data_IF_860303605780
#
_entry.id   IF_860303605780
#
_cell.length_a   1.000
_cell.length_b   1.000
_cell.length_c   1.000
_cell.angle_alpha   90.00
_cell.angle_beta   90.00
_cell.angle_gamma   90.00
#
_symmetry.space_group_name_H-M   'P 1'
#
loop_
_entity.id
_entity.type
_entity.pdbx_description
1 polymer ?
#
# COMPACT_ATOMS: atom_id res chain seq x y z
N UNK A 1 1.83 7.42 26.24
CA UNK A 1 2.43 6.57 25.22
C UNK A 1 1.42 6.57 23.86
N UNK A 2 1.70 6.91 22.78
CA UNK A 2 1.07 7.14 21.38
C UNK A 2 2.17 5.97 20.69
N UNK A 3 1.99 5.18 20.51
CA UNK A 3 2.28 3.75 19.45
C UNK A 3 1.09 3.80 18.29
N UNK A 4 1.88 3.81 16.94
CA UNK A 4 1.53 3.16 16.13
C UNK A 4 1.47 1.78 15.64
N UNK A 5 0.61 1.24 16.26
CA UNK A 5 0.08 -0.05 15.26
C UNK A 5 0.32 -0.73 13.74
N UNK A 6 1.85 -0.58 13.36
CA UNK A 6 1.64 -1.25 11.74
C UNK A 6 1.31 -2.78 11.79
N UNK A 7 0.38 -2.89 10.74
CA UNK A 7 -0.09 -4.58 10.57
C UNK A 7 0.82 -4.79 9.18
N UNK A 8 2.02 -5.27 9.15
CA UNK A 8 2.98 -5.85 8.25
C UNK A 8 2.27 -7.31 8.18
N UNK A 9 1.68 -7.47 6.66
CA UNK A 9 0.96 -8.99 6.60
C UNK A 9 1.78 -9.55 5.52
N UNK A 10 2.25 -10.72 5.61
CA UNK A 10 2.86 -11.73 4.40
C UNK A 10 1.22 -12.59 3.88
N UNK A 11 0.58 -11.87 2.88
CA UNK A 11 -0.20 -12.76 2.28
C UNK A 11 0.58 -13.00 0.76
N UNK A 12 1.22 -13.93 0.09
CA UNK A 12 1.28 -14.74 -0.72
C UNK A 12 0.84 -14.83 -1.48
N UNK A 13 -0.33 -13.46 -2.32
CA UNK A 13 -0.93 -14.09 -3.74
C UNK A 13 -1.04 -14.93 -4.68
N UNK A 14 -0.90 -16.34 -4.70
CA UNK A 14 -0.44 -17.30 -5.96
C UNK A 14 -1.19 -16.60 -7.14
N UNK A 15 -0.30 -15.42 -7.35
CA UNK A 15 -0.98 -15.40 -9.26
C UNK A 15 -0.62 -16.41 -10.23
N UNK A 16 -1.45 -16.90 -11.11
CA UNK A 16 -0.69 -17.31 -12.40
C UNK A 16 -0.02 -16.42 -13.27
N UNK A 17 1.41 -16.73 -12.92
CA UNK A 17 2.21 -15.98 -14.77
C UNK A 17 3.18 -17.42 -14.57
N UNK A 18 3.54 -17.15 -16.20
CA UNK A 18 3.96 -17.95 -17.26
C UNK A 18 5.21 -17.72 -16.61
N UNK A 19 6.26 -17.47 -15.77
CA UNK A 19 7.20 -17.48 -14.98
C UNK A 19 6.85 -17.19 -13.56
N UNK A 20 6.55 -18.07 -12.98
CA UNK A 20 6.51 -18.38 -11.34
C UNK A 20 7.00 -16.96 -10.19
N UNK A 21 6.31 -16.08 -10.67
CA UNK A 21 6.64 -14.72 -9.65
C UNK A 21 4.99 -14.19 -9.78
N UNK A 22 4.85 -13.81 -8.61
CA UNK A 22 3.67 -12.88 -8.78
C UNK A 22 3.43 -11.68 -7.67
N UNK A 23 3.10 -10.32 -8.70
CA UNK A 23 3.06 -9.16 -8.18
C UNK A 23 1.71 -9.26 -7.52
N UNK A 24 1.43 -8.46 -6.09
CA UNK A 24 0.41 -8.45 -5.59
C UNK A 24 -0.04 -7.16 -5.04
N UNK A 25 -1.12 -6.57 -5.69
CA UNK A 25 -1.25 -4.88 -5.50
C UNK A 25 -2.72 -4.89 -5.04
N UNK A 26 -3.15 -4.17 -3.44
CA UNK A 26 -4.62 -4.20 -3.32
C UNK A 26 -4.64 -2.72 -2.14
N UNK A 27 -5.50 -2.17 -2.74
CA UNK A 27 -5.73 -1.12 -1.88
C UNK A 27 -7.76 -1.37 -1.82
N UNK A 28 -7.78 -1.45 -0.87
CA UNK A 28 -9.22 -1.62 -0.84
C UNK A 28 -9.94 0.01 -0.62
N UNK A 29 -9.11 1.04 -0.33
CA UNK A 29 -10.10 1.87 -0.35
C UNK A 29 -10.25 3.05 -1.84
N UNK A 30 -9.48 2.67 -2.72
CA UNK A 30 -9.79 2.81 -4.41
C UNK A 30 -10.67 1.54 -4.83
N UNK A 31 -10.37 0.29 -4.12
CA UNK A 31 -11.85 -0.46 -5.28
C UNK A 31 -13.50 -0.06 -4.64
N UNK A 32 -13.27 0.12 -2.94
CA UNK A 32 -14.71 0.84 -2.65
C UNK A 32 -14.98 2.06 -3.10
N UNK A 33 -13.83 2.79 -3.38
CA UNK A 33 -14.55 4.08 -3.52
C UNK A 33 -15.01 4.48 -5.33
N UNK A 34 -14.88 3.43 -6.03
CA UNK A 34 -15.32 2.85 -7.24
C UNK A 34 -16.86 3.35 -7.36
N UNK A 35 -17.47 3.01 -6.36
CA UNK A 35 -18.85 3.20 -6.14
C UNK A 35 -19.58 4.42 -6.68
N UNK A 36 -18.60 5.54 -6.57
CA UNK A 36 -19.00 6.84 -7.10
C UNK A 36 -19.34 6.93 -8.46
N UNK A 37 -18.82 6.31 -9.32
CA UNK A 37 -18.82 6.31 -10.41
C UNK A 37 -19.53 4.87 -11.08
N UNK A 38 -19.92 3.90 -10.68
CA UNK A 38 -20.72 2.83 -10.86
C UNK A 38 -22.02 3.01 -9.95
N UNK A 39 -22.60 4.08 -9.23
CA UNK A 39 -23.78 4.41 -8.84
C UNK A 39 -23.98 5.01 -10.07
N UNK A 40 -23.62 6.33 -10.58
CA UNK A 40 -23.81 7.03 -11.65
C UNK A 40 -24.23 6.03 -12.86
N UNK A 41 -23.86 4.80 -12.89
CA UNK A 41 -23.93 4.38 -14.54
C UNK A 41 -22.43 4.06 -15.42
N UNK A 42 -21.46 4.65 -14.76
CA UNK A 42 -20.24 5.13 -15.69
C UNK A 42 -19.16 3.71 -15.80
N UNK A 43 -19.67 2.88 -14.93
CA UNK A 43 -18.77 1.33 -14.89
C UNK A 43 -19.56 0.42 -14.00
N UNK A 44 -19.52 -0.82 -14.38
CA UNK A 44 -20.17 -1.69 -13.90
C UNK A 44 -20.26 -1.40 -12.09
N UNK A 45 -21.16 -1.80 -11.73
CA UNK A 45 -20.98 -2.51 -10.20
C UNK A 45 -20.10 -3.75 -9.75
N UNK A 46 -19.16 -3.47 -8.55
CA UNK A 46 -18.41 -4.92 -8.14
C UNK A 46 -19.54 -6.15 -8.44
N UNK A 47 -19.14 -6.98 -8.95
CA UNK A 47 -20.40 -8.93 -8.55
C UNK A 47 -19.68 -9.33 -7.36
N UNK A 48 -21.09 -9.68 -6.61
CA UNK A 48 -21.12 -10.63 -5.84
C UNK A 48 -19.81 -11.53 -5.40
N UNK A 49 -19.03 -11.97 -6.48
CA UNK A 49 -18.38 -12.59 -6.25
C UNK A 49 -16.95 -12.09 -5.83
N UNK A 50 -16.83 -10.82 -6.43
CA UNK A 50 -16.05 -10.04 -6.34
C UNK A 50 -15.59 -9.03 -4.93
N UNK A 51 -16.81 -9.20 -4.64
CA UNK A 51 -17.00 -8.38 -3.17
C UNK A 51 -16.39 -9.68 -1.83
N UNK A 52 -16.88 -10.92 -2.45
CA UNK A 52 -16.83 -12.02 -1.85
C UNK A 52 -15.39 -12.17 -1.63
N UNK A 53 -14.67 -12.22 -2.59
CA UNK A 53 -13.16 -12.32 -2.75
C UNK A 53 -12.66 -10.74 -2.21
N UNK A 54 -12.85 -10.04 -2.15
CA UNK A 54 -12.57 -8.90 -1.37
C UNK A 54 -12.38 -8.86 -0.03
N UNK A 55 -13.82 -9.74 0.81
CA UNK A 55 -13.80 -9.87 1.90
C UNK A 55 -13.20 -11.06 2.12
N UNK A 56 -12.97 -12.29 2.12
CA UNK A 56 -11.97 -13.16 2.25
C UNK A 56 -10.82 -12.71 2.39
N UNK A 57 -9.84 -11.99 1.10
CA UNK A 57 -8.96 -11.41 1.03
C UNK A 57 -8.51 -10.60 2.57
N UNK A 58 -9.50 -9.36 2.65
CA UNK A 58 -9.12 -8.57 4.12
C UNK A 58 -9.43 -9.61 5.39
N UNK A 59 -10.19 -10.56 5.59
CA UNK A 59 -10.54 -11.77 7.17
C UNK A 59 -9.24 -12.50 7.00
N UNK A 60 -8.89 -12.77 5.74
CA UNK A 60 -7.35 -13.70 6.01
C UNK A 60 -6.39 -12.54 6.02
N UNK A 61 -6.23 -11.32 5.02
CA UNK A 61 -5.05 -10.50 6.11
C UNK A 61 -5.34 -10.07 6.93
N UNK A 62 -6.76 -9.65 8.20
CA UNK A 62 -6.06 -9.58 9.39
C UNK A 62 -5.79 -10.59 10.26
N UNK A 63 -6.35 -11.85 10.02
CA UNK A 63 -6.11 -12.97 10.92
C UNK A 63 -4.39 -13.47 10.83
N UNK A 64 -3.74 -13.30 9.51
CA UNK A 64 -2.67 -13.88 9.29
C UNK A 64 -1.16 -12.59 9.64
N UNK A 65 -2.14 -11.55 10.03
CA UNK A 65 -0.84 -9.72 10.57
C UNK A 65 -0.01 -10.18 11.35
N UNK A 66 1.39 -9.45 11.18
CA UNK A 66 2.36 -9.21 12.26
C UNK A 66 1.79 -8.44 12.54
N UNK A 67 1.50 -7.53 13.95
CA UNK A 67 1.29 -6.01 14.74
C UNK A 67 2.83 -5.88 14.97
N UNK A 68 3.30 -4.54 14.31
CA UNK A 68 4.34 -4.24 14.80
C UNK A 68 4.36 -3.22 15.52
N UNK A 69 4.80 -2.38 16.86
CA UNK A 69 4.93 -1.02 17.01
C UNK A 69 5.94 -0.41 16.65
N UNK A 70 6.33 0.78 15.92
CA UNK A 70 7.13 1.80 15.81
C UNK A 70 7.56 2.51 17.11
N UNK A 71 8.82 2.47 17.41
CA UNK A 71 9.19 3.82 18.39
C UNK A 71 10.22 4.47 17.47
N UNK A 72 10.20 5.46 17.92
CA UNK A 72 11.34 6.80 17.59
C UNK A 72 12.68 5.57 17.89
N UNK A 73 13.64 5.97 16.13
CA UNK A 73 14.48 5.34 15.83
C UNK A 73 14.30 4.20 15.42
N UNK A 74 13.12 4.10 15.12
CA UNK A 74 12.98 2.35 14.65
C UNK A 74 12.50 2.79 12.38
N UNK A 75 13.53 1.37 12.15
CA UNK A 75 13.46 1.57 10.48
C UNK A 75 12.80 0.16 10.06
N UNK A 76 11.95 0.35 9.16
CA UNK A 76 10.88 -0.98 8.98
C UNK A 76 11.64 -1.19 7.30
N UNK A 77 11.75 -2.48 6.90
CA UNK A 77 11.83 -2.65 5.53
C UNK A 77 11.11 -3.54 4.87
N UNK A 78 10.13 -3.31 4.04
CA UNK A 78 9.05 -4.66 3.58
C UNK A 78 9.31 -4.78 2.13
N UNK A 79 8.98 -5.51 1.70
CA UNK A 79 8.96 -5.83 0.14
C UNK A 79 7.50 -5.58 -0.65
N UNK A 80 7.09 -4.62 -1.52
CA UNK A 80 5.66 -4.19 -1.60
C UNK A 80 5.21 -5.26 -2.89
N UNK A 81 5.93 -5.94 -2.81
CA UNK A 81 5.06 -7.11 -3.87
C UNK A 81 5.02 -8.24 -3.69
N UNK A 82 5.24 -8.68 -2.12
CA UNK A 82 5.16 -9.93 -1.54
C UNK A 82 3.94 -9.57 -0.04
N UNK A 83 4.02 -8.69 0.16
CA UNK A 83 3.64 -7.62 1.60
C UNK A 83 2.33 -6.83 1.02
N UNK A 84 1.24 -7.05 1.53
CA UNK A 84 0.10 -5.83 2.41
C UNK A 84 0.04 -5.49 3.20
N UNK A 85 0.24 -4.05 3.49
CA UNK A 85 0.56 -3.27 4.76
C UNK A 85 -0.21 -2.22 4.90
N UNK A 86 -0.69 -2.10 5.89
CA UNK A 86 -1.56 -0.55 6.48
C UNK A 86 -0.94 -0.49 8.02
N UNK A 87 -1.45 0.97 8.16
CA UNK A 87 -1.30 1.30 9.46
C UNK A 87 -2.79 1.33 10.01
N UNK A 88 -2.95 1.04 11.65
CA UNK A 88 -3.88 1.17 12.34
C UNK A 88 -4.61 2.43 12.81
N UNK A 89 -5.59 2.56 13.23
CA UNK A 89 -5.79 3.84 13.59
C UNK A 89 -4.96 4.23 14.88
N UNK A 90 -4.59 5.28 15.15
CA UNK A 90 -3.93 6.14 16.21
C UNK A 90 -3.90 7.56 16.52
N UNK A 91 -4.11 8.37 18.19
CA UNK A 91 -4.08 9.22 17.94
C UNK A 91 -2.78 10.24 18.77
N UNK A 92 -2.41 11.67 18.12
CA UNK A 92 -1.61 12.49 18.45
C UNK A 92 -1.67 12.70 19.86
N UNK A 93 -0.90 13.06 20.33
CA UNK A 93 -0.73 14.21 21.74
C UNK A 93 -1.67 15.18 21.74
N UNK A 94 -2.03 15.78 22.53
CA UNK A 94 -2.99 17.04 23.14
C UNK A 94 -1.53 18.19 22.52
N UNK A 95 -1.76 19.15 21.74
CA UNK A 95 -0.42 20.18 22.03
C UNK A 95 -0.46 20.60 22.82
N UNK A 96 0.89 21.11 23.81
CA UNK A 96 2.37 21.28 22.73
C UNK A 96 3.31 20.18 21.98
N UNK A 97 2.45 18.95 22.38
CA UNK A 97 3.40 17.60 21.94
C UNK A 97 3.69 17.35 20.53
N UNK A 98 4.75 16.96 20.20
CA UNK A 98 5.17 16.95 19.04
C UNK A 98 4.44 15.62 18.35
N UNK A 99 3.54 16.09 17.06
CA UNK A 99 2.79 15.21 16.61
C UNK A 99 3.77 13.79 16.12
N UNK A 100 3.32 12.72 15.58
CA UNK A 100 4.41 11.70 15.32
C UNK A 100 4.61 11.87 13.83
N UNK A 101 5.93 11.83 13.16
CA UNK A 101 6.03 11.94 12.12
C UNK A 101 7.35 10.37 11.65
N UNK A 102 6.36 10.46 10.23
CA UNK A 102 7.12 8.76 9.87
C UNK A 102 7.47 9.32 8.17
N UNK A 103 8.76 8.80 8.08
CA UNK A 103 9.39 9.06 6.64
C UNK A 103 9.22 7.94 5.90
N UNK A 104 8.32 7.65 4.72
CA UNK A 104 8.72 6.78 3.52
C UNK A 104 9.57 6.73 2.66
N UNK A 105 10.31 6.30 2.37
CA UNK A 105 10.91 5.92 0.93
C UNK A 105 10.43 4.67 0.32
N UNK A 106 10.69 5.01 -1.11
CA UNK A 106 10.13 3.70 -1.93
C UNK A 106 11.21 3.70 -2.56
N UNK A 107 12.18 2.10 -2.27
CA UNK A 107 13.37 1.97 -3.34
C UNK A 107 12.73 0.90 -4.81
N UNK A 108 13.48 1.39 -5.71
CA UNK A 108 13.17 0.40 -6.89
C UNK A 108 14.34 0.07 -7.82
N UNK A 109 15.06 -0.75 -8.22
CA UNK A 109 15.90 -1.14 -9.26
C UNK A 109 15.49 -0.85 -10.41
N UNK A 110 15.89 -0.41 -11.58
CA UNK A 110 15.17 -0.36 -12.52
C UNK A 110 15.26 -1.95 -13.59
N UNK A 111 14.17 -2.19 -14.16
CA UNK A 111 14.49 -3.57 -15.30
C UNK A 111 15.48 -4.07 -15.94
N UNK A 112 16.13 -2.77 -16.62
CA UNK A 112 17.72 -3.43 -16.82
C UNK A 112 18.81 -3.72 -16.26
N UNK A 113 18.39 -4.05 -14.72
CA UNK A 113 19.24 -4.56 -14.16
C UNK A 113 18.63 -5.52 -13.14
N UNK A 114 18.00 -5.42 -11.80
CA UNK A 114 18.10 -6.57 -11.32
C UNK A 114 16.29 -6.12 -10.71
N UNK A 115 15.64 -5.06 -11.28
CA UNK A 115 14.22 -4.61 -11.23
C UNK A 115 13.32 -5.71 -11.81
N UNK A 116 11.95 -5.87 -11.47
CA UNK A 116 11.39 -6.67 -11.95
C UNK A 116 10.19 -6.25 -13.03
N UNK A 117 10.07 -6.40 -14.05
CA UNK A 117 8.26 -5.68 -14.54
C UNK A 117 7.22 -5.90 -14.02
N UNK A 118 6.58 -4.57 -13.69
CA UNK A 118 5.23 -4.38 -13.11
C UNK A 118 4.16 -4.26 -14.24
N UNK A 119 3.29 -4.74 -14.20
CA UNK A 119 1.61 -4.94 -14.15
C UNK A 119 1.69 -3.36 -15.57
N UNK A 120 1.94 -2.27 -14.93
CA UNK A 120 1.49 -1.04 -15.51
C UNK A 120 2.92 -0.54 -16.35
N UNK A 121 1.73 0.28 -17.34
CA UNK A 121 3.00 0.59 -18.63
C UNK A 121 3.98 1.09 -18.01
N UNK A 122 3.88 1.93 -16.90
CA UNK A 122 5.16 2.99 -16.39
C UNK A 122 6.54 2.07 -16.09
N UNK A 123 5.93 0.75 -15.86
CA UNK A 123 7.32 0.04 -15.39
C UNK A 123 8.50 0.12 -15.22
N UNK A 124 9.30 0.61 -16.71
CA UNK A 124 10.47 1.31 -17.10
C UNK A 124 10.77 2.35 -16.36
N UNK A 125 9.41 3.14 -16.33
CA UNK A 125 10.14 4.66 -15.93
C UNK A 125 11.37 4.82 -14.86
N UNK A 126 11.83 5.86 -14.39
CA UNK A 126 13.18 5.55 -13.39
C UNK A 126 12.05 5.73 -11.66
N UNK A 127 10.69 6.69 -11.66
CA UNK A 127 10.34 6.45 -10.25
C UNK A 127 9.24 5.39 -10.91
N UNK A 128 9.76 4.16 -10.07
CA UNK A 128 8.67 2.83 -10.66
C UNK A 128 7.26 2.66 -9.34
N UNK A 129 6.26 3.91 -9.67
CA UNK A 129 5.13 3.72 -8.78
C UNK A 129 5.15 4.85 -7.88
N UNK A 130 3.90 4.84 -7.11
CA UNK A 130 3.48 6.50 -7.14
C UNK A 130 2.11 7.08 -7.86
N UNK A 131 1.56 8.40 -7.45
CA UNK A 131 1.01 9.06 -7.85
C UNK A 131 1.86 10.24 -9.02
N UNK A 132 2.24 10.44 -10.13
CA UNK A 132 2.56 11.74 -10.56
C UNK A 132 1.53 12.45 -11.40
N UNK A 133 0.55 13.80 -10.70
CA UNK A 133 0.14 14.30 -11.72
C UNK A 133 0.80 15.75 -12.13
N UNK A 134 0.74 16.22 -13.63
CA UNK A 134 1.01 17.30 -14.66
C UNK A 134 2.25 17.70 -14.07
N UNK A 135 3.38 16.61 -13.48
CA UNK A 135 4.59 17.01 -13.58
C UNK A 135 4.89 17.92 -11.99
N UNK A 136 3.79 17.73 -11.02
CA UNK A 136 3.88 18.16 -9.75
C UNK A 136 5.78 18.08 -8.80
N UNK A 137 6.42 18.67 -8.48
CA UNK A 137 7.75 18.33 -7.84
C UNK A 137 7.69 17.41 -7.03
N UNK A 138 8.45 16.73 -6.50
CA UNK A 138 8.42 15.67 -5.44
C UNK A 138 7.96 16.41 -4.06
N UNK A 139 7.71 16.14 -2.71
CA UNK A 139 7.61 17.13 -1.82
C UNK A 139 8.00 15.99 -0.68
N UNK A 140 8.87 16.32 0.02
CA UNK A 140 8.79 15.03 1.26
C UNK A 140 9.67 15.90 2.50
N UNK A 141 8.20 16.87 3.49
CA UNK A 141 8.35 17.43 4.57
C UNK A 141 8.99 17.20 5.59
N UNK A 142 10.60 17.71 6.37
CA UNK A 142 11.08 17.10 7.68
C UNK A 142 10.45 17.10 8.50
N UNK A 143 9.32 17.69 8.50
CA UNK A 143 8.43 18.36 10.14
C UNK A 143 7.47 17.48 10.15
N UNK A 144 6.15 17.09 11.01
CA UNK A 144 5.59 16.60 11.24
C UNK A 144 4.64 17.90 11.13
N UNK A 145 3.89 17.82 9.96
CA UNK A 145 1.97 18.45 9.77
C UNK A 145 1.22 18.18 10.36
#
# INVERSE_FOLDING_TARGET
>A
MSTCQYKSLHLIVKSISAHNFSLSRWDPYFVRSLTRFSDKGIIPPLSPAQLEAIKVLEETCLRLALHIVLNVEDIQFFSNTHLFHARTEYKDYPLPAPRRHYMRLWLAAPESEVGWTLRFWDSNEKKRGGIQVNGQPPVAPLDAE
#
